data_IF_905172922249
#
_entry.id   IF_905172922249
#
_cell.length_a   1.000
_cell.length_b   1.000
_cell.length_c   1.000
_cell.angle_alpha   90.00
_cell.angle_beta   90.00
_cell.angle_gamma   90.00
#
_symmetry.space_group_name_H-M   'P 1'
#
loop_
_entity.id
_entity.type
_entity.pdbx_description
1 polymer ?
#
# COMPACT_ATOMS: atom_id res chain seq x y z
N UNK A 1 53.32 -69.15 13.48
CA UNK A 1 53.84 -68.76 14.61
C UNK A 1 53.03 -68.07 15.93
N UNK A 2 52.55 -68.64 16.86
CA UNK A 2 52.22 -67.78 18.01
C UNK A 2 51.01 -67.14 18.02
N UNK A 3 49.80 -67.71 19.11
CA UNK A 3 49.44 -68.60 20.11
C UNK A 3 49.85 -66.76 20.78
N UNK A 4 48.68 -66.27 21.63
CA UNK A 4 48.47 -66.08 23.02
C UNK A 4 47.03 -66.01 23.61
N UNK A 5 45.60 -66.51 23.69
CA UNK A 5 45.42 -66.45 24.91
C UNK A 5 44.48 -65.48 25.87
N UNK A 6 43.37 -65.48 25.84
CA UNK A 6 42.43 -65.37 26.79
C UNK A 6 42.90 -64.38 27.72
N UNK A 7 41.75 -63.53 27.87
CA UNK A 7 41.29 -63.32 29.55
C UNK A 7 39.79 -62.99 28.92
N UNK A 8 38.40 -63.85 29.73
CA UNK A 8 37.44 -63.69 29.94
C UNK A 8 37.23 -62.65 31.27
N UNK A 9 36.69 -61.56 31.18
CA UNK A 9 36.33 -60.64 32.49
C UNK A 9 34.93 -60.65 32.36
N UNK A 10 34.14 -60.71 33.33
CA UNK A 10 32.77 -60.90 33.57
C UNK A 10 32.60 -59.65 34.31
N UNK A 11 31.98 -58.88 33.69
CA UNK A 11 31.43 -58.13 34.44
C UNK A 11 30.15 -57.51 34.47
N UNK A 12 29.02 -58.52 34.95
CA UNK A 12 27.93 -57.78 34.99
C UNK A 12 27.57 -56.72 36.00
N UNK A 13 27.54 -55.48 35.34
CA UNK A 13 27.27 -54.39 35.79
C UNK A 13 25.84 -54.48 35.92
N UNK A 14 24.70 -54.96 36.63
CA UNK A 14 22.95 -54.42 36.25
C UNK A 14 23.07 -53.08 36.05
N UNK A 15 22.41 -52.30 35.08
CA UNK A 15 22.43 -51.43 35.35
C UNK A 15 20.81 -51.51 35.93
N UNK A 16 20.76 -50.96 37.07
CA UNK A 16 19.45 -50.89 37.27
C UNK A 16 19.16 -49.44 37.12
N UNK A 17 18.27 -49.33 35.92
CA UNK A 17 17.48 -48.63 35.88
C UNK A 17 16.65 -47.60 36.71
N UNK A 18 16.75 -46.93 36.96
CA UNK A 18 15.88 -45.94 37.99
C UNK A 18 15.46 -45.12 37.15
N UNK A 19 14.10 -45.42 36.04
CA UNK A 19 13.51 -44.69 35.48
C UNK A 19 12.02 -44.69 36.30
N UNK A 20 12.48 -43.62 37.55
CA UNK A 20 11.31 -42.77 38.67
C UNK A 20 10.79 -42.38 37.16
N UNK A 21 9.57 -43.03 36.87
CA UNK A 21 8.54 -42.32 35.71
C UNK A 21 7.79 -41.30 36.33
N UNK A 22 8.35 -40.00 36.52
CA UNK A 22 7.66 -38.52 36.76
C UNK A 22 6.28 -38.94 35.61
N UNK A 23 5.28 -39.58 36.25
CA UNK A 23 4.02 -39.69 35.37
C UNK A 23 3.07 -38.20 36.06
N UNK A 24 2.78 -37.53 34.93
CA UNK A 24 2.57 -36.87 34.97
C UNK A 24 0.98 -36.87 34.58
N UNK A 25 0.21 -36.96 35.30
CA UNK A 25 -1.08 -36.73 35.92
C UNK A 25 -1.76 -35.71 34.97
N UNK A 26 -1.73 -36.21 33.36
CA UNK A 26 -2.49 -35.44 32.35
C UNK A 26 -4.42 -34.89 33.22
N UNK A 27 -4.17 -34.02 33.41
CA UNK A 27 -5.46 -33.82 33.21
C UNK A 27 -6.56 -33.44 32.00
N UNK A 28 -7.33 -34.59 31.40
CA UNK A 28 -8.27 -34.35 30.60
C UNK A 28 -8.60 -33.28 30.67
N UNK A 29 -9.25 -32.47 29.54
CA UNK A 29 -10.23 -31.65 29.55
C UNK A 29 -11.53 -31.64 29.76
N UNK A 30 -12.29 -31.58 30.08
CA UNK A 30 -13.74 -31.37 30.61
C UNK A 30 -14.20 -30.92 28.82
N UNK A 31 -15.62 -31.87 28.09
CA UNK A 31 -16.49 -31.42 27.82
C UNK A 31 -17.14 -30.78 27.68
N UNK A 32 -17.42 -30.45 28.30
CA UNK A 32 -18.08 -28.64 28.78
C UNK A 32 -16.87 -27.23 29.17
N UNK A 33 -15.47 -27.67 29.17
CA UNK A 33 -14.62 -26.72 29.38
C UNK A 33 -14.15 -26.61 28.09
N UNK A 34 -14.34 -27.33 27.41
CA UNK A 34 -14.06 -27.04 25.64
C UNK A 34 -15.42 -26.21 25.08
N UNK A 35 -16.25 -26.94 25.17
CA UNK A 35 -17.57 -26.13 24.90
C UNK A 35 -17.82 -24.85 24.82
N UNK A 36 -17.70 -24.15 26.16
CA UNK A 36 -17.96 -22.99 26.68
C UNK A 36 -16.39 -22.18 26.06
N UNK A 37 -15.22 -22.47 26.06
CA UNK A 37 -14.26 -21.94 24.89
C UNK A 37 -14.74 -21.69 24.51
N UNK A 38 -15.27 -22.09 22.95
CA UNK A 38 -15.66 -22.47 21.89
C UNK A 38 -16.80 -21.37 21.79
N UNK A 39 -17.58 -21.49 22.24
CA UNK A 39 -18.97 -20.66 22.21
C UNK A 39 -18.61 -19.14 22.47
N UNK A 40 -17.19 -18.96 23.52
CA UNK A 40 -16.98 -17.17 23.66
C UNK A 40 -15.92 -16.87 22.44
N UNK A 41 -15.22 -18.20 21.93
CA UNK A 41 -14.80 -17.55 20.61
C UNK A 41 -15.68 -17.23 19.55
N UNK A 42 -16.61 -17.79 19.46
CA UNK A 42 -17.24 -17.86 18.22
C UNK A 42 -18.34 -16.30 18.62
N UNK A 43 -18.74 -16.12 19.47
CA UNK A 43 -19.26 -14.42 19.91
C UNK A 43 -18.18 -13.63 19.65
N UNK A 44 -16.66 -13.54 19.92
CA UNK A 44 -15.42 -12.36 20.25
C UNK A 44 -15.37 -12.37 18.52
N UNK A 45 -15.66 -13.83 17.75
CA UNK A 45 -14.79 -13.92 16.42
C UNK A 45 -16.50 -12.97 15.70
N UNK A 46 -17.42 -13.23 16.27
CA UNK A 46 -18.77 -11.96 15.23
C UNK A 46 -19.00 -10.83 15.40
N UNK A 47 -17.70 -10.46 17.21
CA UNK A 47 -18.80 -8.60 16.91
C UNK A 47 -16.58 -8.63 16.14
N UNK A 48 -15.88 -9.37 16.32
CA UNK A 48 -14.38 -8.86 15.72
C UNK A 48 -14.57 -8.59 14.48
N UNK A 49 -14.84 -9.59 13.20
CA UNK A 49 -15.15 -9.45 12.23
C UNK A 49 -15.86 -8.31 11.06
N UNK A 50 -16.96 -7.67 12.26
CA UNK A 50 -17.92 -6.69 11.62
C UNK A 50 -16.65 -5.22 12.12
N UNK A 51 -16.35 -5.20 13.56
CA UNK A 51 -15.45 -4.09 13.84
C UNK A 51 -14.12 -4.27 13.02
N UNK A 52 -13.44 -4.64 12.52
CA UNK A 52 -12.06 -4.99 11.74
C UNK A 52 -12.58 -4.71 10.30
N UNK A 53 -13.98 -4.89 9.45
CA UNK A 53 -14.31 -4.41 8.45
C UNK A 53 -14.48 -3.16 8.49
N UNK A 54 -14.87 -2.09 9.31
CA UNK A 54 -15.00 -1.46 9.36
C UNK A 54 -13.93 -0.21 9.98
N UNK A 55 -12.94 -0.47 10.50
CA UNK A 55 -11.49 -0.05 10.65
C UNK A 55 -10.77 -0.11 9.46
N UNK A 56 -10.73 -1.57 8.31
CA UNK A 56 -10.16 -1.13 7.30
C UNK A 56 -10.57 -0.40 6.39
N UNK A 57 -11.87 -0.58 5.74
CA UNK A 57 -12.23 0.62 4.97
C UNK A 57 -11.87 1.59 5.33
N UNK A 58 -11.68 2.49 6.46
CA UNK A 58 -11.90 3.56 7.24
C UNK A 58 -10.41 4.31 6.97
N UNK A 59 -9.69 3.08 7.14
CA UNK A 59 -8.22 2.67 6.92
C UNK A 59 -7.55 3.28 5.22
N UNK A 60 -8.68 2.70 4.35
CA UNK A 60 -8.42 2.91 3.17
C UNK A 60 -8.76 4.04 3.12
N UNK A 61 -9.87 4.68 3.15
CA UNK A 61 -10.32 6.52 3.02
C UNK A 61 -9.44 6.97 3.02
N UNK A 62 -8.51 7.08 4.69
CA UNK A 62 -7.44 8.01 5.20
C UNK A 62 -6.44 7.73 3.94
N UNK A 63 -5.72 6.63 3.62
CA UNK A 63 -4.90 6.00 2.85
C UNK A 63 -4.89 7.18 1.39
N UNK A 64 -6.28 7.10 1.09
CA UNK A 64 -6.68 7.71 -0.20
C UNK A 64 -6.57 9.55 0.11
N UNK A 65 -7.24 9.71 0.82
CA UNK A 65 -7.11 11.48 0.77
C UNK A 65 -5.32 11.89 1.10
N UNK A 66 -4.71 11.04 2.12
CA UNK A 66 -3.21 11.24 2.16
C UNK A 66 -2.67 11.57 1.03
N UNK A 67 -2.51 10.43 -0.30
CA UNK A 67 -1.61 10.08 -1.26
C UNK A 67 -2.20 11.01 -2.45
N UNK A 68 -3.58 12.12 -2.43
CA UNK A 68 -4.12 12.97 -2.69
C UNK A 68 -3.80 14.21 -2.57
N UNK A 69 -3.71 14.50 -1.24
CA UNK A 69 -3.07 16.07 -0.34
C UNK A 69 -1.76 15.95 -0.88
N UNK A 70 -1.17 14.66 -1.07
CA UNK A 70 0.82 14.27 -1.01
C UNK A 70 1.20 14.71 -1.80
N UNK A 71 0.02 13.90 -2.89
CA UNK A 71 0.21 14.75 -4.88
C UNK A 71 0.05 15.72 -4.96
N UNK A 72 -1.09 16.02 -4.91
CA UNK A 72 -1.67 17.73 -4.84
C UNK A 72 -0.70 18.68 -4.89
N UNK A 73 -0.19 18.28 -2.87
CA UNK A 73 0.81 19.27 -2.73
C UNK A 73 1.82 19.41 -3.63
N UNK A 74 2.53 18.39 -3.84
CA UNK A 74 3.88 18.25 -4.51
C UNK A 74 3.77 18.88 -6.30
N UNK A 75 2.44 18.47 -6.72
CA UNK A 75 2.48 19.18 -7.79
C UNK A 75 2.28 20.52 -8.02
N UNK A 76 1.64 21.31 -6.71
CA UNK A 76 1.26 22.47 -6.50
C UNK A 76 3.31 22.95 -6.17
N UNK A 77 4.17 22.68 -5.61
CA UNK A 77 5.51 22.91 -5.49
C UNK A 77 5.95 22.90 -6.82
N UNK A 78 6.63 21.45 -7.68
CA UNK A 78 6.38 22.08 -9.08
C UNK A 78 5.60 23.37 -9.99
N UNK A 79 4.79 23.72 -10.10
CA UNK A 79 4.11 25.01 -10.04
C UNK A 79 4.83 25.87 -9.59
N UNK A 80 5.40 25.77 -8.48
CA UNK A 80 5.74 27.25 -8.28
C UNK A 80 7.41 26.77 -9.01
N UNK A 81 7.60 26.20 -8.89
CA UNK A 81 9.05 25.62 -9.64
C UNK A 81 8.54 26.46 -11.58
N UNK A 82 7.70 26.23 -12.09
CA UNK A 82 7.60 26.09 -12.82
C UNK A 82 7.21 27.73 -13.83
N UNK A 83 6.64 28.26 -12.37
CA UNK A 83 6.25 30.15 -12.22
C UNK A 83 8.00 30.69 -12.26
N UNK A 84 8.57 30.30 -11.08
CA UNK A 84 10.10 30.55 -10.89
C UNK A 84 11.08 30.90 -11.71
N UNK A 85 11.26 29.30 -12.32
CA UNK A 85 12.68 29.27 -13.04
C UNK A 85 12.30 28.83 -14.23
N UNK A 86 10.53 28.64 -14.74
CA UNK A 86 10.15 28.38 -16.05
C UNK A 86 10.46 27.09 -16.08
N UNK A 87 11.07 26.30 -15.44
CA UNK A 87 11.47 24.35 -15.93
C UNK A 87 11.27 24.00 -14.26
N UNK A 88 10.34 22.54 -14.79
CA UNK A 88 10.40 21.38 -13.83
C UNK A 88 11.39 20.32 -13.99
N UNK A 89 11.47 19.63 -12.57
CA UNK A 89 12.73 18.27 -12.83
C UNK A 89 11.34 17.22 -12.38
N UNK A 90 10.92 16.09 -13.22
CA UNK A 90 10.43 15.25 -12.86
C UNK A 90 10.63 14.31 -13.38
N UNK A 91 10.65 12.77 -12.67
CA UNK A 91 10.89 11.23 -13.12
C UNK A 91 9.65 11.07 -14.76
N UNK A 92 10.49 10.59 -15.49
CA UNK A 92 9.68 10.55 -16.79
C UNK A 92 10.37 9.45 -17.57
N UNK A 93 9.31 8.89 -18.20
CA UNK A 93 9.47 7.50 -19.35
C UNK A 93 10.91 7.77 -20.07
N UNK A 94 11.08 8.91 -20.75
CA UNK A 94 12.15 8.74 -22.03
C UNK A 94 13.26 9.72 -20.76
N UNK A 95 13.30 9.06 -19.53
CA UNK A 95 14.27 9.32 -19.10
C UNK A 95 15.91 8.33 -18.91
N UNK A 96 17.16 8.37 -19.05
CA UNK A 96 17.37 7.24 -18.94
C UNK A 96 18.54 6.97 -17.73
N UNK A 97 18.61 6.05 -16.94
CA UNK A 97 17.38 4.98 -17.33
C UNK A 97 16.05 5.49 -17.08
N UNK A 98 15.16 4.94 -17.46
CA UNK A 98 13.98 4.44 -17.35
C UNK A 98 12.99 5.26 -16.13
N UNK A 99 12.76 6.44 -15.30
CA UNK A 99 12.31 7.05 -14.71
C UNK A 99 12.81 7.91 -13.46
N UNK A 100 13.98 7.78 -14.54
CA UNK A 100 14.87 9.30 -14.15
C UNK A 100 15.03 10.37 -14.11
N UNK A 101 15.41 11.20 -13.71
CA UNK A 101 14.94 13.28 -13.42
C UNK A 101 14.90 13.24 -14.74
N UNK A 102 14.19 14.29 -15.55
CA UNK A 102 14.11 15.12 -16.52
C UNK A 102 14.07 16.34 -16.47
N UNK A 103 14.53 16.96 -17.31
CA UNK A 103 14.41 18.47 -17.31
C UNK A 103 13.07 19.25 -18.55
N UNK A 104 12.53 19.73 -18.19
CA UNK A 104 10.88 20.07 -19.02
C UNK A 104 11.39 21.73 -19.07
N UNK A 105 11.20 22.38 -19.57
CA UNK A 105 10.89 23.88 -19.86
C UNK A 105 9.26 24.15 -20.08
N UNK A 106 8.25 24.72 -19.33
CA UNK A 106 7.23 24.84 -18.67
C UNK A 106 6.35 25.77 -19.76
N UNK A 107 7.39 26.44 -20.46
CA UNK A 107 6.41 27.22 -22.04
C UNK A 107 6.14 26.42 -22.93
N UNK A 108 6.65 25.49 -23.33
CA UNK A 108 6.87 24.77 -24.26
C UNK A 108 5.63 23.56 -23.85
N UNK A 109 5.09 23.30 -22.58
CA UNK A 109 3.81 22.74 -22.24
C UNK A 109 2.79 23.32 -21.99
N UNK A 110 1.56 22.60 -22.48
CA UNK A 110 0.22 23.25 -21.95
C UNK A 110 -0.06 22.32 -20.73
N UNK A 111 -1.04 22.68 -19.87
CA UNK A 111 -1.56 22.22 -18.61
C UNK A 111 -1.93 20.53 -18.68
N UNK A 112 -2.03 19.80 -20.34
CA UNK A 112 -2.71 18.95 -20.47
C UNK A 112 -1.19 17.61 -20.54
N UNK A 113 0.05 18.45 -21.30
CA UNK A 113 0.94 17.79 -21.42
C UNK A 113 1.73 18.00 -19.95
N UNK A 114 1.64 19.11 -19.33
CA UNK A 114 1.98 18.93 -17.51
C UNK A 114 1.54 18.07 -16.93
N UNK A 115 0.02 17.84 -16.85
CA UNK A 115 -0.99 16.82 -16.44
C UNK A 115 -0.04 15.95 -16.75
N UNK A 116 0.38 15.03 -18.02
CA UNK A 116 0.45 13.63 -18.24
C UNK A 116 2.30 13.83 -17.66
N UNK A 117 3.12 14.83 -17.68
CA UNK A 117 4.19 14.87 -16.80
C UNK A 117 4.41 14.42 -15.70
N UNK A 118 3.31 15.14 -14.91
CA UNK A 118 3.31 14.80 -13.51
C UNK A 118 2.76 13.22 -13.38
N UNK A 119 1.84 12.44 -14.06
CA UNK A 119 1.62 11.43 -14.15
C UNK A 119 2.96 10.47 -13.97
N UNK A 120 2.91 10.57 -15.23
CA UNK A 120 4.41 9.93 -15.27
C UNK A 120 5.66 10.10 -14.21
N UNK A 121 5.47 10.86 -13.60
CA UNK A 121 6.55 11.27 -12.35
C UNK A 121 5.56 10.36 -11.55
N UNK A 122 4.88 10.33 -10.94
CA UNK A 122 3.99 9.50 -9.81
C UNK A 122 4.41 8.24 -10.22
N UNK A 123 3.78 7.73 -11.18
CA UNK A 123 4.27 5.91 -12.06
C UNK A 123 5.82 5.92 -11.31
N UNK A 124 6.58 6.78 -11.37
CA UNK A 124 7.90 6.06 -10.86
C UNK A 124 8.34 6.71 -9.81
N UNK A 125 7.27 7.27 -9.24
CA UNK A 125 7.86 7.24 -7.60
C UNK A 125 7.32 6.56 -6.83
N UNK A 126 6.54 5.13 -7.08
CA UNK A 126 6.34 4.56 -6.00
C UNK A 126 4.95 4.28 -4.80
N UNK A 127 4.12 5.27 -5.75
CA UNK A 127 3.19 5.30 -5.00
C UNK A 127 2.12 4.12 -5.53
N UNK A 128 1.20 3.70 -4.23
CA UNK A 128 0.64 2.29 -4.68
C UNK A 128 -1.17 2.65 -3.93
N UNK A 129 -1.23 2.12 -4.82
CA UNK A 129 -3.38 2.38 -4.55
C UNK A 129 -3.42 1.20 -3.37
N UNK A 130 -4.22 2.21 -2.81
CA UNK A 130 -4.31 1.19 -1.14
C UNK A 130 -5.68 0.77 -1.35
N UNK A 131 -5.92 0.03 -2.16
CA UNK A 131 -7.32 -0.35 -2.51
C UNK A 131 -6.75 -1.59 -2.71
N UNK A 132 -6.17 -1.44 -4.38
CA UNK A 132 -6.15 -2.46 -5.24
C UNK A 132 -4.47 -2.32 -5.48
N UNK A 133 -3.37 -3.23 -4.16
CA UNK A 133 -1.44 -3.04 -4.25
C UNK A 133 -1.32 -3.42 -5.47
N UNK A 134 -2.08 -4.40 -6.44
CA UNK A 134 -1.47 -4.81 -7.60
C UNK A 134 -1.21 -3.76 -8.83
N UNK A 135 -1.76 -2.54 -8.60
CA UNK A 135 -2.26 -1.63 -9.18
C UNK A 135 -1.48 -0.32 -8.90
N UNK A 136 -1.11 0.28 -10.00
CA UNK A 136 -0.21 1.80 -9.98
C UNK A 136 -1.63 2.70 -9.35
N UNK A 137 -0.88 3.74 -8.57
CA UNK A 137 -2.08 4.70 -8.15
C UNK A 137 -2.28 5.46 -8.51
N UNK A 138 -2.24 5.57 -10.31
CA UNK A 138 -2.25 6.37 -11.23
C UNK A 138 -3.15 5.70 -12.19
N UNK A 139 -4.07 6.73 -13.45
CA UNK A 139 -4.21 5.91 -14.38
C UNK A 139 -5.12 7.08 -15.71
N UNK A 140 -4.48 6.11 -16.62
CA UNK A 140 -4.61 7.33 -17.73
C UNK A 140 -6.34 6.64 -17.97
N UNK A 141 -6.88 7.72 -18.66
CA UNK A 141 -8.71 8.00 -18.93
C UNK A 141 -9.77 7.99 -17.38
N UNK A 142 -11.10 7.68 -18.29
CA UNK A 142 -11.98 7.64 -16.84
C UNK A 142 -12.41 6.61 -16.68
N UNK A 143 -12.19 6.40 -14.74
CA UNK A 143 -12.90 5.54 -14.38
C UNK A 143 -14.00 6.14 -13.83
N UNK A 144 -14.59 5.68 -13.34
CA UNK A 144 -15.60 5.69 -12.08
C UNK A 144 -15.88 4.64 -11.21
N UNK A 145 -16.91 5.32 -10.18
CA UNK A 145 -17.16 4.49 -9.02
C UNK A 145 -16.63 3.33 -8.40
N UNK A 146 -16.73 1.91 -8.41
CA UNK A 146 -16.12 1.24 -7.36
C UNK A 146 -14.47 0.94 -8.42
N UNK A 147 -14.38 1.05 -9.90
CA UNK A 147 -13.16 0.87 -10.70
C UNK A 147 -12.26 1.99 -10.53
N UNK A 148 -12.66 3.29 -10.09
CA UNK A 148 -11.57 4.28 -9.56
C UNK A 148 -11.23 4.92 -8.49
N UNK A 149 -11.84 3.86 -7.28
CA UNK A 149 -11.66 3.80 -5.91
C UNK A 149 -9.85 3.63 -5.80
N UNK A 150 -9.52 5.31 -5.04
CA UNK A 150 -7.76 5.19 -4.93
C UNK A 150 -7.00 4.90 -5.82
N UNK A 151 -7.43 5.15 -7.27
CA UNK A 151 -6.69 6.13 -8.15
C UNK A 151 -6.49 7.24 -8.08
N UNK A 152 -5.17 7.98 -8.47
CA UNK A 152 -5.21 9.22 -8.53
C UNK A 152 -5.01 9.45 -10.02
N UNK A 153 -6.28 10.59 -10.30
CA UNK A 153 -6.03 11.20 -11.47
C UNK A 153 -5.97 12.33 -11.88
N UNK A 154 -4.77 12.85 -13.12
CA UNK A 154 -4.03 13.98 -13.07
C UNK A 154 -4.63 14.38 -14.09
N UNK A 155 -6.07 15.47 -14.29
CA UNK A 155 -6.07 15.99 -15.84
C UNK A 155 -5.60 17.62 -15.79
N UNK A 156 -5.35 17.92 -17.24
CA UNK A 156 -5.01 18.78 -17.63
C UNK A 156 -6.25 20.24 -18.31
N UNK A 157 -6.88 19.55 -18.32
CA UNK A 157 -8.27 19.85 -19.88
C UNK A 157 -9.48 20.53 -19.06
N UNK A 158 -10.02 21.35 -19.64
CA UNK A 158 -9.54 22.49 -20.82
C UNK A 158 -8.25 22.90 -20.74
N UNK A 159 -7.22 23.34 -21.42
CA UNK A 159 -6.32 23.88 -21.49
C UNK A 159 -6.15 25.56 -21.13
N UNK A 160 -7.27 26.05 -21.83
CA UNK A 160 -7.42 27.38 -21.50
C UNK A 160 -7.72 28.01 -19.88
N UNK A 161 -8.17 26.89 -18.95
CA UNK A 161 -8.64 27.17 -17.35
C UNK A 161 -7.06 27.21 -16.93
N UNK A 162 -5.90 27.23 -17.43
CA UNK A 162 -4.64 26.96 -16.51
C UNK A 162 -4.62 26.31 -15.12
N UNK A 163 -5.15 25.38 -14.83
CA UNK A 163 -5.40 24.55 -14.04
C UNK A 163 -5.07 22.65 -14.25
N UNK A 164 -4.34 22.28 -13.78
CA UNK A 164 -3.99 20.74 -13.61
C UNK A 164 -5.11 20.68 -12.44
N UNK A 165 -5.78 19.59 -12.49
CA UNK A 165 -7.00 18.99 -11.55
C UNK A 165 -6.25 17.59 -10.92
N UNK A 166 -6.09 17.42 -9.53
CA UNK A 166 -5.64 15.97 -9.06
C UNK A 166 -7.43 15.63 -8.26
N UNK A 167 -7.57 14.42 -8.84
CA UNK A 167 -8.79 13.90 -8.38
C UNK A 167 -8.36 12.42 -8.16
N UNK A 168 -8.97 12.04 -6.80
CA UNK A 168 -9.66 10.67 -6.54
C UNK A 168 -11.07 10.40 -6.08
N UNK A 169 -11.37 8.85 -6.34
CA UNK A 169 -12.35 8.41 -6.14
C UNK A 169 -12.16 7.98 -4.88
N UNK A 170 -13.35 8.16 -3.62
CA UNK A 170 -13.26 7.53 -2.08
C UNK A 170 -14.96 7.01 -2.25
N UNK A 171 -14.66 5.73 -1.58
CA UNK A 171 -16.01 4.94 -0.49
C UNK A 171 -16.31 5.08 0.40
N UNK A 172 -17.77 6.14 0.54
CA UNK A 172 -17.78 6.28 2.03
C UNK A 172 -18.34 4.90 2.77
N UNK A 173 -18.05 4.57 4.24
CA UNK A 173 -17.90 3.26 4.76
C UNK A 173 -19.39 3.63 5.10
N UNK A 174 -20.03 4.92 5.42
CA UNK A 174 -21.70 4.86 5.90
C UNK A 174 -23.22 4.40 5.02
N UNK A 175 -22.55 5.32 3.46
CA UNK A 175 -23.12 5.13 2.90
C UNK A 175 -23.24 4.22 1.72
N UNK A 176 -22.03 3.84 1.48
CA UNK A 176 -21.45 2.59 0.62
C UNK A 176 -21.81 3.47 -0.98
N UNK A 177 -21.57 4.65 -0.66
CA UNK A 177 -21.68 5.62 -1.87
C UNK A 177 -20.06 6.13 -2.64
N UNK A 178 -20.17 6.15 -3.70
CA UNK A 178 -18.73 6.47 -4.30
C UNK A 178 -18.39 8.38 -4.41
N UNK A 179 -17.70 9.14 -3.40
CA UNK A 179 -17.63 10.58 -3.89
C UNK A 179 -15.72 10.58 -4.13
N UNK A 180 -16.11 12.07 -5.33
CA UNK A 180 -14.81 12.16 -6.11
C UNK A 180 -14.38 13.52 -5.22
N UNK A 181 -13.11 13.13 -4.82
CA UNK A 181 -12.27 14.29 -4.21
C UNK A 181 -11.41 14.60 -5.07
N UNK A 182 -11.45 16.33 -4.95
CA UNK A 182 -10.48 16.91 -5.91
C UNK A 182 -9.77 18.14 -5.74
N UNK A 183 -8.65 18.44 -5.94
CA UNK A 183 -7.49 19.59 -5.73
C UNK A 183 -6.95 20.22 -7.00
N UNK A 184 -7.62 21.61 -6.78
CA UNK A 184 -7.09 22.09 -8.51
C UNK A 184 -5.99 22.89 -7.52
N UNK A 185 -4.93 23.06 -8.94
CA UNK A 185 -3.93 23.64 -8.89
C UNK A 185 -3.71 24.25 -9.82
N UNK A 186 -3.08 26.13 -10.23
CA UNK A 186 -3.41 26.73 -11.24
C UNK A 186 -2.00 27.23 -11.24
N UNK A 187 -1.25 27.71 -12.52
CA UNK A 187 -0.38 27.77 -13.37
C UNK A 187 -0.65 29.14 -13.78
N UNK A 188 1.02 30.10 -13.47
CA UNK A 188 0.59 31.30 -13.70
C UNK A 188 1.70 32.18 -14.81
N UNK A 189 0.83 31.69 -16.11
CA UNK A 189 1.86 32.12 -17.22
C UNK A 189 2.76 31.73 -17.62
N UNK A 190 3.67 30.71 -17.43
CA UNK A 190 5.03 30.29 -17.87
C UNK A 190 4.37 28.79 -18.78
N UNK A 191 3.36 28.18 -18.42
CA UNK A 191 2.76 27.46 -19.19
C UNK A 191 2.10 27.43 -20.21
N UNK A 192 2.07 27.14 -21.61
CA UNK A 192 1.81 27.85 -22.40
C UNK A 192 0.32 27.46 -22.96
N UNK A 193 -0.19 28.75 -23.20
CA UNK A 193 -1.93 28.52 -22.98
C UNK A 193 -2.33 29.70 -21.49
N UNK A 194 -1.40 29.97 -20.79
CA UNK A 194 -1.74 30.41 -19.38
C UNK A 194 -0.81 32.01 -19.48
#
# INVERSE_FOLDING_TARGET
>A
SKIFLSRKLNNEKTFRDRSSGFVMKQKGFTLIELLVVVAIIGILAAVGVVAYSGYTQSAKRISIEENLNTIGNDIELLSMDCDILGKVNVRHNGGNPKGSFKEYTCINENTNSMANLFMDHYHFSGFINPVNRDSATWYWGTKTGAKAEGYILIDGKPTSNCVVKVSSVIKDPSTNTYTTLTKNISFRGRVNGC
#
